data_IF_814235394040
#
_entry.id   IF_814235394040
#
_cell.length_a   1.000
_cell.length_b   1.000
_cell.length_c   1.000
_cell.angle_alpha   90.00
_cell.angle_beta   90.00
_cell.angle_gamma   90.00
#
_symmetry.space_group_name_H-M   'P 1'
#
loop_
_entity.id
_entity.type
_entity.pdbx_description
1 polymer ?
#
# COMPACT_ATOMS: atom_id res chain seq x y z
N UNK A 1 22.52 -10.74 -13.47
CA UNK A 1 21.25 -10.71 -12.97
C UNK A 1 20.51 -9.47 -12.90
N UNK A 2 19.94 -8.87 -13.77
CA UNK A 2 19.32 -7.39 -13.91
C UNK A 2 18.66 -7.30 -12.61
N UNK A 3 18.45 -6.33 -11.87
CA UNK A 3 17.69 -6.83 -10.57
C UNK A 3 16.47 -5.47 -11.00
N UNK A 4 15.11 -6.13 -10.37
CA UNK A 4 13.78 -5.25 -10.26
C UNK A 4 13.18 -5.35 -8.89
N UNK A 5 12.68 -3.74 -8.99
CA UNK A 5 12.21 -3.16 -7.75
C UNK A 5 10.67 -3.18 -8.18
N UNK A 6 9.05 -3.52 -7.64
CA UNK A 6 8.04 -2.98 -8.27
C UNK A 6 7.65 -1.93 -6.70
N UNK A 7 7.16 -1.00 -7.34
CA UNK A 7 6.19 0.11 -6.83
C UNK A 7 4.81 0.07 -7.21
N UNK A 8 4.00 -0.24 -6.52
CA UNK A 8 2.11 -0.36 -6.68
C UNK A 8 1.64 1.04 -6.05
N UNK A 9 0.41 1.02 -6.38
CA UNK A 9 -0.54 1.85 -6.38
C UNK A 9 -1.68 1.28 -6.15
N UNK A 10 -3.09 1.62 -6.08
CA UNK A 10 -4.10 0.92 -5.98
C UNK A 10 -4.53 0.36 -7.55
N UNK A 11 -4.07 0.83 -8.52
CA UNK A 11 -4.60 0.09 -10.09
C UNK A 11 -4.36 -1.11 -10.13
N UNK A 12 -3.37 -1.60 -9.47
CA UNK A 12 -3.06 -2.80 -9.10
C UNK A 12 -3.93 -3.88 -8.43
N UNK A 13 -4.95 -3.53 -7.58
CA UNK A 13 -5.76 -3.82 -6.74
C UNK A 13 -7.35 -3.92 -7.64
N UNK A 14 -7.14 -3.05 -9.02
CA UNK A 14 -8.62 -2.68 -9.40
C UNK A 14 -9.43 -4.35 -9.63
N UNK A 15 -8.59 -4.86 -10.29
CA UNK A 15 -9.47 -6.40 -10.66
C UNK A 15 -9.59 -7.36 -9.49
N UNK A 16 -9.08 -6.58 -8.42
CA UNK A 16 -9.30 -7.41 -7.19
C UNK A 16 -10.91 -6.97 -6.38
N UNK A 17 -11.54 -6.05 -6.53
CA UNK A 17 -12.83 -4.97 -6.36
C UNK A 17 -12.47 -4.18 -5.51
N UNK A 18 -11.32 -4.23 -5.21
CA UNK A 18 -10.80 -2.18 -4.36
C UNK A 18 -11.08 -1.31 -5.44
N UNK A 19 -12.03 -0.77 -4.83
CA UNK A 19 -11.32 0.86 -5.48
C UNK A 19 -10.29 1.50 -5.76
N UNK A 20 -10.09 2.44 -6.68
CA UNK A 20 -8.53 3.53 -6.44
C UNK A 20 -9.02 4.67 -5.66
N UNK A 21 -8.57 5.21 -5.44
CA UNK A 21 -8.41 6.60 -4.63
C UNK A 21 -9.72 7.61 -5.65
N UNK A 22 -9.71 7.64 -6.89
CA UNK A 22 -10.02 8.44 -7.75
C UNK A 22 -11.59 8.10 -7.92
N UNK A 23 -12.29 6.98 -7.77
CA UNK A 23 -13.39 6.13 -8.00
C UNK A 23 -13.92 6.27 -6.70
N UNK A 24 -13.24 6.55 -5.40
CA UNK A 24 -13.57 6.72 -4.47
C UNK A 24 -14.50 8.33 -4.13
N UNK A 25 -13.95 9.19 -4.58
CA UNK A 25 -13.99 10.70 -4.84
C UNK A 25 -13.47 11.35 -3.77
N UNK A 26 -14.13 12.49 -3.30
CA UNK A 26 -12.70 12.86 -2.43
C UNK A 26 -13.34 12.84 -1.06
N UNK A 27 -12.45 11.73 -0.25
CA UNK A 27 -12.61 11.05 1.03
C UNK A 27 -10.87 11.37 1.42
N UNK A 28 -9.84 12.52 0.86
CA UNK A 28 -8.90 13.07 0.87
C UNK A 28 -8.59 13.92 2.52
N UNK A 29 -10.07 14.49 2.49
CA UNK A 29 -10.27 15.65 4.06
C UNK A 29 -10.27 14.42 5.33
N UNK A 30 -11.21 13.77 5.18
CA UNK A 30 -11.48 12.43 5.72
C UNK A 30 -10.62 11.12 6.22
N UNK A 31 -9.48 11.38 5.32
CA UNK A 31 -7.78 10.58 5.34
C UNK A 31 -7.08 11.42 5.94
N UNK A 32 -7.11 12.46 6.98
CA UNK A 32 -6.52 13.09 6.81
C UNK A 32 -6.06 12.84 8.88
N UNK A 33 -4.97 13.53 9.35
CA UNK A 33 -4.53 13.41 10.81
C UNK A 33 -5.32 14.11 11.51
N UNK A 34 -5.68 15.25 11.16
CA UNK A 34 -6.72 16.14 11.67
C UNK A 34 -7.96 15.65 11.90
N UNK A 35 -8.78 14.57 10.65
CA UNK A 35 -9.98 14.47 10.73
C UNK A 35 -9.80 13.10 11.92
N UNK A 36 -8.66 12.53 11.33
CA UNK A 36 -8.88 11.25 12.83
C UNK A 36 -9.20 11.91 14.41
N UNK A 37 -8.10 13.06 14.59
CA UNK A 37 -7.93 13.52 16.09
C UNK A 37 -9.39 14.01 16.35
N UNK A 38 -9.87 15.09 15.58
CA UNK A 38 -11.70 15.32 15.40
C UNK A 38 -12.54 14.67 15.66
N UNK A 39 -12.36 13.13 14.76
CA UNK A 39 -13.53 12.98 14.26
C UNK A 39 -13.32 11.09 14.39
N UNK A 40 -12.50 10.59 15.13
CA UNK A 40 -11.97 9.28 15.74
C UNK A 40 -13.52 8.21 14.91
N UNK A 41 -14.31 8.41 15.41
CA UNK A 41 -15.35 7.56 15.11
C UNK A 41 -15.70 7.25 14.03
N UNK A 42 -15.91 8.87 12.96
CA UNK A 42 -16.61 8.94 11.81
C UNK A 42 -15.50 8.11 10.94
N UNK A 43 -14.29 8.35 11.64
CA UNK A 43 -13.17 8.18 10.76
C UNK A 43 -12.88 6.73 10.53
N UNK A 44 -13.24 5.90 11.83
CA UNK A 44 -13.17 4.24 11.61
C UNK A 44 -14.28 3.70 11.13
N UNK A 45 -15.32 4.52 10.89
CA UNK A 45 -16.62 3.70 10.06
C UNK A 45 -15.72 4.07 8.79
N UNK A 46 -15.38 4.67 8.41
CA UNK A 46 -14.34 4.91 6.94
C UNK A 46 -13.38 3.77 6.48
N UNK A 47 -12.61 3.33 7.90
CA UNK A 47 -11.60 2.04 7.86
C UNK A 47 -12.11 0.69 7.78
N UNK A 48 -13.46 0.91 8.35
CA UNK A 48 -14.38 -0.56 8.61
C UNK A 48 -14.71 -0.62 6.95
N UNK A 49 -15.40 0.12 6.43
CA UNK A 49 -15.88 0.45 4.83
C UNK A 49 -14.55 -0.38 4.32
N UNK A 50 -13.79 0.20 4.33
CA UNK A 50 -12.23 -0.38 3.70
C UNK A 50 -11.92 -1.58 4.05
N UNK A 51 -11.74 -2.27 4.99
CA UNK A 51 -11.90 -3.52 5.24
C UNK A 51 -12.88 -4.50 4.78
N UNK A 52 -13.50 -3.87 5.11
CA UNK A 52 -14.65 -5.27 4.59
C UNK A 52 -14.72 -5.32 3.41
N UNK A 53 -14.39 -4.62 2.45
CA UNK A 53 -13.87 -4.55 0.86
C UNK A 53 -12.54 -5.36 1.00
N UNK A 54 -11.49 -4.93 1.24
CA UNK A 54 -9.90 -5.47 1.64
C UNK A 54 -9.82 -7.28 1.72
N UNK A 55 -11.55 -7.64 2.96
CA UNK A 55 -11.45 -8.89 3.24
C UNK A 55 -12.07 -9.69 2.10
N UNK A 56 -12.99 -9.35 1.75
CA UNK A 56 -13.37 -9.82 0.41
C UNK A 56 -12.59 -10.25 -0.93
N UNK A 57 -11.45 -9.03 -0.74
CA UNK A 57 -10.62 -8.89 -1.98
C UNK A 57 -9.75 -10.27 -2.27
N UNK A 58 -9.23 -10.63 -2.97
CA UNK A 58 -8.00 -11.78 -3.27
C UNK A 58 -7.31 -11.49 -4.52
N UNK A 59 -6.30 -11.68 -4.38
CA UNK A 59 -4.81 -11.53 -5.08
C UNK A 59 -5.26 -11.81 -6.56
N UNK A 60 -4.99 -10.75 -7.47
CA UNK A 60 -5.52 -11.34 -8.89
C UNK A 60 -3.62 -11.75 -9.61
N UNK A 61 -3.94 -11.81 -10.98
CA UNK A 61 -2.74 -12.15 -11.51
C UNK A 61 -1.27 -11.23 -11.41
N UNK A 62 -1.51 -10.04 -11.22
CA UNK A 62 -0.37 -9.05 -11.13
C UNK A 62 -0.03 -9.85 -10.07
N UNK A 63 -0.37 -9.52 -9.15
CA UNK A 63 0.34 -10.28 -7.45
C UNK A 63 0.44 -10.93 -7.79
N UNK A 64 -0.11 -12.11 -8.32
CA UNK A 64 0.76 -13.33 -8.43
C UNK A 64 1.57 -13.76 -8.87
N UNK A 65 1.86 -13.07 -9.74
CA UNK A 65 2.93 -13.35 -11.10
C UNK A 65 4.06 -12.16 -10.14
N UNK A 66 3.93 -11.36 -9.54
CA UNK A 66 4.98 -10.83 -8.83
C UNK A 66 5.74 -11.70 -7.36
N UNK A 67 4.43 -12.11 -7.11
CA UNK A 67 5.21 -13.65 -5.89
C UNK A 67 5.60 -14.26 -6.24
N UNK A 68 5.12 -15.05 -7.54
CA UNK A 68 6.23 -15.91 -8.19
C UNK A 68 7.23 -15.74 -8.66
N UNK A 69 7.72 -14.24 -8.89
CA UNK A 69 9.34 -14.21 -9.21
C UNK A 69 10.04 -13.64 -8.25
N UNK A 70 9.42 -13.69 -7.42
CA UNK A 70 10.16 -13.51 -5.53
C UNK A 70 10.59 -11.86 -5.52
N UNK A 71 9.56 -10.93 -6.42
CA UNK A 71 10.35 -9.53 -6.80
C UNK A 71 10.10 -8.28 -5.41
N UNK A 72 11.09 -7.70 -4.74
CA UNK A 72 10.95 -7.00 -3.76
C UNK A 72 9.79 -5.90 -4.24
N UNK A 73 8.82 -5.78 -3.69
CA UNK A 73 8.10 -4.52 -3.50
C UNK A 73 7.67 -3.29 -2.69
N UNK A 74 7.38 -2.68 -3.15
CA UNK A 74 7.10 -1.30 -2.29
C UNK A 74 5.68 -0.90 -2.70
N UNK A 75 4.43 -0.51 -1.45
CA UNK A 75 3.69 -0.71 -1.93
C UNK A 75 3.13 0.66 -1.17
N UNK A 76 1.48 1.14 -1.96
CA UNK A 76 1.05 2.31 -1.27
C UNK A 76 -0.21 1.91 -0.73
N UNK A 77 -0.69 0.69 -1.14
CA UNK A 77 -1.72 0.14 -0.91
C UNK A 77 -1.86 -0.17 0.80
N UNK A 78 -2.59 -0.12 1.35
CA UNK A 78 -2.98 -0.80 2.48
C UNK A 78 -3.90 -2.30 2.80
N UNK A 79 -4.19 -2.97 1.58
CA UNK A 79 -4.52 -3.83 1.51
C UNK A 79 -4.33 -5.13 1.74
N UNK A 80 -2.99 -5.05 1.64
CA UNK A 80 -1.57 -6.50 1.97
C UNK A 80 -2.18 -7.70 1.07
N UNK A 81 -2.79 -7.32 -0.33
CA UNK A 81 -2.78 -8.45 -1.51
C UNK A 81 -1.61 -9.08 -2.25
N UNK A 82 -0.27 -8.34 -1.85
CA UNK A 82 0.71 -8.90 -2.18
C UNK A 82 1.48 -10.05 -1.43
N UNK A 83 0.71 -9.61 0.11
CA UNK A 83 1.45 -10.27 0.87
C UNK A 83 0.36 -12.01 1.26
N UNK A 84 -0.83 -11.73 0.52
CA UNK A 84 -1.45 -12.58 0.41
C UNK A 84 -1.34 -13.70 -0.79
N UNK A 85 -0.92 -12.90 -1.84
CA UNK A 85 -0.44 -13.69 -2.78
C UNK A 85 0.79 -14.29 -2.96
N UNK A 86 2.02 -14.06 -1.52
CA UNK A 86 3.02 -14.90 -1.42
C UNK A 86 3.92 -13.93 -1.67
N UNK A 87 4.39 -13.09 -1.59
CA UNK A 87 5.35 -11.75 -2.03
C UNK A 87 6.01 -11.98 -0.56
N UNK A 88 7.35 -11.93 -0.41
CA UNK A 88 7.89 -12.01 0.60
C UNK A 88 8.79 -11.17 1.12
N UNK A 89 9.15 -10.02 0.01
CA UNK A 89 9.79 -9.01 0.15
C UNK A 89 8.66 -7.59 -0.11
N UNK A 90 8.09 -7.38 0.94
CA UNK A 90 7.01 -6.45 0.68
C UNK A 90 6.95 -5.44 1.79
N UNK A 91 7.41 -4.23 1.39
CA UNK A 91 7.28 -2.84 2.09
C UNK A 91 6.46 -1.87 2.31
N UNK A 92 5.21 -2.08 2.90
CA UNK A 92 4.03 -1.31 3.14
C UNK A 92 4.17 -0.01 3.24
N UNK A 93 4.35 1.34 2.77
CA UNK A 93 5.00 2.38 2.99
C UNK A 93 3.57 3.14 3.71
N UNK A 94 2.41 2.74 3.46
CA UNK A 94 1.36 3.66 4.08
C UNK A 94 0.30 2.60 4.59
N UNK A 95 1.08 1.97 5.34
CA UNK A 95 0.89 0.75 6.38
C UNK A 95 -0.56 -0.05 6.13
N UNK A 96 -1.37 -0.76 6.38
CA UNK A 96 -1.86 -1.84 6.43
C UNK A 96 -3.20 -1.47 7.75
N UNK A 97 -4.39 -2.19 7.50
CA UNK A 97 -5.30 -2.58 7.80
C UNK A 97 -5.48 -4.12 8.63
N UNK A 98 -3.95 -4.62 9.19
CA UNK A 98 -4.44 -5.57 9.97
C UNK A 98 -3.88 -5.74 11.81
N UNK A 99 -3.80 -4.39 11.99
CA UNK A 99 -3.74 -4.16 13.42
C UNK A 99 -4.10 -2.49 13.29
N UNK A 100 -4.34 -2.24 14.30
CA UNK A 100 -4.25 -1.30 15.40
C UNK A 100 -3.33 -1.02 16.58
N UNK A 101 -3.18 0.49 17.26
CA UNK A 101 -1.67 0.54 18.15
C UNK A 101 -2.13 1.59 19.52
N UNK A 102 -1.99 0.88 20.51
CA UNK A 102 -2.66 1.80 21.52
C UNK A 102 -1.28 2.08 22.04
N UNK A 103 -1.06 4.16 21.87
CA UNK A 103 0.65 4.80 22.32
C UNK A 103 0.48 4.86 24.07
N UNK A 104 -0.32 4.57 24.53
CA UNK A 104 -0.35 4.55 26.20
C UNK A 104 0.33 3.63 26.77
N UNK A 105 -0.32 2.47 26.17
CA UNK A 105 0.34 1.03 26.92
C UNK A 105 1.29 0.40 25.18
N UNK A 106 1.47 0.63 24.63
CA UNK A 106 2.25 0.32 23.49
C UNK A 106 2.23 -1.37 23.41
N UNK A 107 0.56 -1.48 23.34
CA UNK A 107 0.00 -2.99 22.73
C UNK A 107 -0.47 -2.84 21.50
N UNK A 108 -0.41 -3.91 20.36
CA UNK A 108 -1.18 -3.87 19.43
C UNK A 108 -2.51 -4.22 19.30
N UNK A 109 -3.29 -4.49 18.58
CA UNK A 109 -4.93 -5.15 18.37
C UNK A 109 -4.84 -5.09 17.18
N UNK A 110 -5.69 -6.45 16.67
CA UNK A 110 -6.12 -6.92 15.71
C UNK A 110 -6.90 -5.74 15.37
N UNK A 111 -6.90 -5.36 13.87
CA UNK A 111 -7.54 -4.36 13.68
C UNK A 111 -9.62 -4.71 14.04
N UNK A 112 -9.63 -5.60 13.98
CA UNK A 112 -11.54 -6.73 14.18
C UNK A 112 -11.78 -5.51 15.65
N UNK A 113 -10.76 -5.44 16.51
CA UNK A 113 -10.88 -4.59 18.18
C UNK A 113 -11.37 -3.36 17.44
N UNK A 114 -11.54 -2.57 16.50
CA UNK A 114 -12.26 -1.25 16.52
C UNK A 114 -13.72 -1.82 15.76
N UNK A 115 -14.49 -2.10 15.51
CA UNK A 115 -15.79 -3.27 15.24
C UNK A 115 -16.49 -3.33 16.57
N UNK A 116 -15.85 -3.53 17.25
CA UNK A 116 -16.51 -3.35 18.99
C UNK A 116 -16.14 -1.95 19.59
N UNK A 117 -15.23 -1.82 19.27
CA UNK A 117 -14.87 -0.43 19.91
C UNK A 117 -13.69 0.21 19.84
N UNK A 118 -13.34 1.27 19.08
CA UNK A 118 -12.17 2.49 19.35
C UNK A 118 -11.17 2.42 20.29
N UNK A 119 -11.63 2.00 21.33
CA UNK A 119 -10.81 2.33 22.47
C UNK A 119 -10.27 1.14 22.49
N UNK A 120 -8.85 1.43 23.59
CA UNK A 120 -8.08 0.20 24.30
C UNK A 120 -8.88 -0.61 24.87
N UNK A 121 -8.95 -2.20 24.93
CA UNK A 121 -9.36 -2.71 26.15
C UNK A 121 -8.42 -2.36 27.68
N UNK A 122 -6.86 -2.26 27.57
CA UNK A 122 -6.53 -2.31 28.99
C UNK A 122 -6.61 -0.55 29.21
N UNK A 123 -6.63 0.24 28.50
CA UNK A 123 -6.31 1.92 29.40
C UNK A 123 -7.90 2.64 28.79
N UNK A 124 -8.48 2.74 27.73
CA UNK A 124 -9.35 3.52 27.57
C UNK A 124 -9.16 4.23 26.33
N UNK A 125 -8.13 4.95 26.29
CA UNK A 125 -7.00 5.35 25.38
C UNK A 125 -7.71 4.73 23.74
N UNK A 126 -7.59 5.94 22.96
CA UNK A 126 -8.27 5.68 21.54
C UNK A 126 -7.05 5.36 20.71
N UNK A 127 -7.46 4.28 19.87
CA UNK A 127 -6.45 3.26 18.90
C UNK A 127 -6.50 4.01 17.54
N UNK A 128 -4.79 4.13 17.72
CA UNK A 128 -4.29 4.40 16.51
C UNK A 128 -4.32 3.67 15.25
N UNK A 129 -4.92 4.34 13.54
CA UNK A 129 -4.97 2.92 12.85
C UNK A 129 -3.51 2.77 12.28
N UNK A 130 -3.05 2.00 11.84
CA UNK A 130 -1.66 1.32 11.37
C UNK A 130 -1.75 1.60 9.71
N UNK A 131 -2.54 2.91 9.40
CA UNK A 131 -2.34 3.48 7.95
C UNK A 131 -1.38 5.10 8.16
N UNK A 132 -1.15 5.26 7.21
CA UNK A 132 -0.76 6.23 6.90
C UNK A 132 -1.20 7.61 6.63
N UNK A 133 -2.00 8.72 7.18
CA UNK A 133 -2.91 9.57 6.78
C UNK A 133 -2.09 11.11 6.15
N UNK A 134 -2.94 11.97 5.84
CA UNK A 134 -2.45 13.18 5.25
C UNK A 134 -2.06 13.96 6.10
N UNK A 135 -1.04 14.68 6.29
CA UNK A 135 -0.09 15.18 7.61
C UNK A 135 0.77 14.47 8.06
N UNK A 136 0.83 13.11 8.05
CA UNK A 136 1.87 12.10 8.52
C UNK A 136 3.10 12.01 7.75
N UNK A 137 3.78 11.56 8.46
CA UNK A 137 5.45 11.06 7.97
C UNK A 137 4.86 9.49 7.59
N UNK A 138 5.84 9.37 6.34
CA UNK A 138 5.96 8.01 6.02
C UNK A 138 7.04 7.26 6.62
N UNK A 139 6.60 6.47 7.20
CA UNK A 139 7.77 5.37 8.38
C UNK A 139 9.01 5.06 7.72
N UNK A 140 8.72 4.41 6.24
CA UNK A 140 9.19 3.17 5.65
C UNK A 140 9.65 3.96 4.21
N UNK A 141 9.78 5.57 3.89
CA UNK A 141 9.86 6.55 3.19
C UNK A 141 11.55 6.27 2.90
N UNK A 142 12.61 6.37 3.62
CA UNK A 142 14.07 6.18 3.55
C UNK A 142 14.41 4.40 2.96
N UNK A 143 13.50 3.71 3.70
CA UNK A 143 13.89 2.16 3.01
C UNK A 143 13.59 1.90 1.88
N UNK A 144 12.51 2.99 1.49
CA UNK A 144 11.97 2.79 0.03
C UNK A 144 12.70 3.11 -0.73
N UNK A 145 13.70 4.12 -0.39
CA UNK A 145 14.29 4.95 -1.20
C UNK A 145 15.88 3.70 -1.40
N UNK A 146 15.96 3.37 -0.39
CA UNK A 146 17.47 2.76 -0.33
C UNK A 146 17.77 1.08 -1.40
N UNK A 147 15.93 0.79 -1.32
CA UNK A 147 15.33 -0.53 -2.12
C UNK A 147 15.70 0.06 -3.75
N UNK A 148 14.86 1.01 -3.80
CA UNK A 148 15.00 1.90 -5.37
C UNK A 148 16.28 1.83 -5.54
N UNK A 149 16.85 2.55 -4.91
CA UNK A 149 18.62 2.68 -5.69
C UNK A 149 19.58 1.40 -5.63
N UNK A 150 18.80 0.15 -5.22
CA UNK A 150 19.52 -0.72 -5.32
C UNK A 150 19.48 -1.51 -6.87
N UNK A 151 18.39 -0.91 -7.41
CA UNK A 151 17.63 -1.80 -8.47
C UNK A 151 18.08 -1.06 -9.89
N UNK A 152 18.41 -1.73 -10.91
CA UNK A 152 18.45 -1.67 -12.37
C UNK A 152 17.01 -1.46 -13.02
N UNK A 153 16.00 -1.58 -12.47
CA UNK A 153 14.72 -1.33 -13.40
C UNK A 153 13.42 -1.28 -12.13
N UNK A 154 13.31 -0.09 -11.74
CA UNK A 154 11.53 -0.06 -11.08
C UNK A 154 10.23 -0.12 -11.93
N UNK A 155 9.65 -0.90 -11.92
CA UNK A 155 8.42 -1.21 -12.64
C UNK A 155 7.34 -0.05 -11.96
N UNK A 156 6.91 0.79 -12.16
CA UNK A 156 5.92 1.66 -11.53
C UNK A 156 3.99 0.90 -12.22
N UNK A 157 3.50 0.08 -11.03
CA UNK A 157 2.13 -0.17 -11.42
C UNK A 157 0.85 0.39 -10.88
N UNK A 158 -0.02 0.89 -11.56
CA UNK A 158 -1.53 0.75 -11.09
C UNK A 158 -1.40 2.74 -10.29
N UNK A 159 -0.61 3.18 -10.73
CA UNK A 159 -0.33 4.67 -10.21
C UNK A 159 -1.07 5.60 -10.63
N UNK A 160 -1.96 6.57 -9.97
CA UNK A 160 -2.50 7.70 -10.96
C UNK A 160 -1.69 9.34 -10.87
N UNK A 161 -0.85 8.71 -10.01
CA UNK A 161 0.44 10.10 -9.48
C UNK A 161 -0.27 11.23 -9.01
N UNK A 162 -1.81 11.34 -8.68
CA UNK A 162 -2.27 12.11 -7.90
C UNK A 162 -2.03 12.82 -6.39
N UNK A 163 -1.16 11.67 -5.70
CA UNK A 163 -0.18 12.10 -4.49
C UNK A 163 0.88 12.24 -4.96
N UNK A 164 1.69 13.25 -4.35
CA UNK A 164 3.05 13.17 -4.47
C UNK A 164 4.17 11.93 -4.52
N UNK A 165 4.28 11.15 -3.95
CA UNK A 165 4.59 9.68 -3.15
C UNK A 165 4.81 8.94 -4.15
N UNK A 166 4.34 8.87 -5.29
CA UNK A 166 4.37 8.14 -6.56
C UNK A 166 5.23 9.17 -7.73
N UNK A 167 5.32 10.45 -7.42
CA UNK A 167 6.22 11.34 -8.47
C UNK A 167 7.51 11.02 -7.35
N UNK A 168 7.43 11.45 -6.19
CA UNK A 168 8.92 11.37 -5.31
C UNK A 168 9.81 9.65 -5.65
N UNK A 169 8.77 8.85 -5.74
CA UNK A 169 9.51 7.40 -5.91
C UNK A 169 10.34 6.71 -7.32
N UNK A 170 9.17 7.81 -8.41
CA UNK A 170 9.62 7.75 -9.99
C UNK A 170 11.30 8.70 -10.15
N UNK A 171 11.07 9.37 -9.18
CA UNK A 171 12.08 11.09 -9.49
C UNK A 171 13.34 10.24 -8.79
N UNK A 172 13.32 9.74 -7.34
CA UNK A 172 14.25 8.86 -6.87
C UNK A 172 15.27 7.82 -8.06
N UNK A 173 14.44 7.03 -8.51
CA UNK A 173 14.61 6.15 -9.33
C UNK A 173 15.80 6.59 -10.66
N UNK A 174 14.88 7.75 -11.37
CA UNK A 174 15.95 8.21 -12.26
C UNK A 174 17.18 9.05 -11.73
N UNK A 175 16.75 9.86 -10.61
CA UNK A 175 18.13 10.51 -10.24
C UNK A 175 19.33 9.35 -10.07
N UNK A 176 18.86 8.13 -9.52
CA UNK A 176 20.09 7.28 -9.32
C UNK A 176 20.29 6.32 -10.61
N UNK A 177 19.84 6.75 -11.56
CA UNK A 177 20.02 6.22 -13.10
C UNK A 177 19.77 4.82 -13.15
N UNK A 178 18.12 4.36 -12.56
CA UNK A 178 17.58 3.53 -12.15
C UNK A 178 16.56 3.46 -13.85
N UNK A 179 16.32 2.71 -14.26
CA UNK A 179 15.68 2.95 -15.79
C UNK A 179 14.16 2.82 -15.07
N UNK A 180 13.13 3.35 -15.41
CA UNK A 180 11.26 3.14 -14.58
C UNK A 180 10.66 2.89 -16.35
N UNK A 181 9.96 2.00 -16.00
CA UNK A 181 8.67 1.20 -16.64
C UNK A 181 7.54 1.55 -15.93
N UNK A 182 6.30 1.62 -16.81
CA UNK A 182 5.18 1.56 -16.13
C UNK A 182 4.20 0.96 -16.72
N UNK A 183 2.83 0.74 -15.68
CA UNK A 183 1.75 -0.20 -16.18
C UNK A 183 0.81 0.40 -15.33
N UNK A 184 -0.10 1.18 -16.01
CA UNK A 184 -1.09 1.24 -15.14
C UNK A 184 -2.10 1.26 -15.70
N UNK A 185 -2.68 0.81 -16.84
CA UNK A 185 -3.92 0.03 -17.59
C UNK A 185 -3.65 -1.22 -17.82
N UNK A 186 -4.15 -2.42 -17.76
CA UNK A 186 -4.67 -3.55 -17.63
C UNK A 186 -3.46 -3.90 -16.70
N UNK A 187 -3.47 -3.81 -15.43
CA UNK A 187 -2.21 -4.81 -14.57
C UNK A 187 -2.54 -5.75 -14.25
N UNK A 188 -3.41 -6.62 -14.38
CA UNK A 188 -3.40 -7.93 -14.07
C UNK A 188 -2.84 -8.92 -14.88
N UNK A 189 -2.87 -8.41 -16.54
CA UNK A 189 -2.53 -9.14 -17.79
C UNK A 189 -0.97 -8.71 -18.11
N UNK A 190 -0.74 -7.13 -17.73
CA UNK A 190 0.58 -6.80 -18.31
C UNK A 190 1.73 -6.77 -17.54
N UNK A 191 1.28 -6.93 -16.18
CA UNK A 191 2.55 -7.20 -14.82
C UNK A 191 3.36 -8.95 -15.65
N UNK A 192 2.78 -9.97 -15.65
CA UNK A 192 2.52 -11.41 -15.82
C UNK A 192 3.29 -11.26 -16.72
N UNK A 193 3.60 -10.69 -18.42
CA UNK A 193 4.01 -10.69 -19.17
C UNK A 193 5.25 -9.72 -19.33
N UNK A 194 5.04 -8.89 -18.63
CA UNK A 194 6.40 -7.80 -18.29
C UNK A 194 7.34 -8.58 -17.49
N UNK A 195 7.16 -8.75 -16.64
CA UNK A 195 7.72 -9.98 -15.70
C UNK A 195 8.75 -11.53 -16.62
N UNK A 196 7.65 -11.95 -17.24
CA UNK A 196 8.24 -13.34 -18.05
C UNK A 196 9.21 -12.52 -18.71
N UNK A 197 8.79 -11.87 -19.85
CA UNK A 197 10.08 -10.80 -20.66
C UNK A 197 11.43 -10.68 -19.82
N UNK A 198 11.04 -9.97 -19.20
CA UNK A 198 12.33 -9.34 -17.66
C UNK A 198 13.48 -10.51 -17.21
N UNK A 199 12.75 -11.44 -17.04
CA UNK A 199 13.32 -12.93 -16.33
C UNK A 199 14.12 -14.17 -17.64
N UNK A 200 13.38 -14.08 -18.85
CA UNK A 200 13.84 -14.80 -19.69
C UNK A 200 14.85 -14.33 -20.68
N UNK A 201 15.39 -12.55 -20.68
CA UNK A 201 16.28 -11.95 -21.05
C UNK A 201 17.51 -12.30 -20.32
#
# INVERSE_FOLDING_TARGET
MKKIVVFTGAGISKDSGIPTFVELGDLREKLSRSYFNNHPKKFYNILKEFSDRINAAHPNEAHNAIAKYDVPVITMNIDSLHKKAGSKKVLEIHGNLTYVSCHKCNKEYDFKQVYDSIYCPNCNEILQPNVVLYGDMIPGYMEAMDIIDSADVLLVVGTSFYTSTAGFMVEKARNSGVKVDLINENAKDMVPKYLESFFKA
#
